data_IF_485788193198
#
_entry.id   IF_485788193198
#
_cell.length_a   1.000
_cell.length_b   1.000
_cell.length_c   1.000
_cell.angle_alpha   90.00
_cell.angle_beta   90.00
_cell.angle_gamma   90.00
#
_symmetry.space_group_name_H-M   'P 1'
#
loop_
_entity.id
_entity.type
_entity.pdbx_description
1 polymer ?
#
# COMPACT_ATOMS: atom_id res chain seq x y z
N UNK A 1 -9.99 -9.89 27.54
CA UNK A 1 -10.42 -8.57 26.59
C UNK A 1 -10.28 -9.16 25.29
N UNK A 2 -10.97 -8.75 24.15
CA UNK A 2 -11.08 -8.97 22.72
C UNK A 2 -9.76 -8.55 22.29
N UNK A 3 -9.43 -9.18 20.86
CA UNK A 3 -8.21 -8.35 20.16
C UNK A 3 -8.77 -8.49 18.68
N UNK A 4 -8.95 -7.57 17.96
CA UNK A 4 -9.29 -7.54 16.65
C UNK A 4 -8.20 -7.12 15.58
N UNK A 5 -7.76 -7.88 14.56
CA UNK A 5 -7.00 -7.68 13.29
C UNK A 5 -7.59 -7.19 12.26
N UNK A 6 -7.22 -6.22 11.75
CA UNK A 6 -7.33 -5.03 10.18
C UNK A 6 -7.07 -6.48 9.38
N UNK A 7 -8.06 -7.03 8.58
CA UNK A 7 -7.82 -7.43 7.22
C UNK A 7 -7.07 -6.86 6.07
N UNK A 8 -6.75 -5.69 6.40
CA UNK A 8 -6.12 -5.07 5.18
C UNK A 8 -4.44 -5.06 5.47
N UNK A 9 -4.24 -4.54 6.60
CA UNK A 9 -3.12 -3.93 6.94
C UNK A 9 -2.18 -4.57 8.19
N UNK A 10 -3.33 -5.54 9.17
CA UNK A 10 -3.25 -6.43 9.90
C UNK A 10 -2.79 -5.56 11.31
N UNK A 11 -2.69 -4.42 11.83
CA UNK A 11 -3.22 -3.65 12.46
C UNK A 11 -4.03 -4.79 13.66
N UNK A 12 -3.62 -4.57 15.10
CA UNK A 12 -4.24 -5.56 16.07
C UNK A 12 -4.49 -3.89 17.13
N UNK A 13 -5.82 -3.77 17.04
CA UNK A 13 -6.89 -3.07 18.66
C UNK A 13 -6.87 -4.45 19.41
N UNK A 14 -6.71 -4.24 20.67
CA UNK A 14 -6.53 -4.14 21.82
C UNK A 14 -7.49 -3.70 23.06
N UNK A 15 -8.29 -4.17 23.59
CA UNK A 15 -9.54 -3.43 23.98
C UNK A 15 -8.22 -3.32 25.54
N UNK A 16 -8.00 -4.18 25.90
CA UNK A 16 -7.00 -3.81 27.10
C UNK A 16 -6.20 -2.74 27.28
N UNK A 17 -5.36 -2.77 25.48
CA UNK A 17 -4.71 -1.67 25.61
C UNK A 17 -5.57 0.28 25.37
N UNK A 18 -6.26 -0.16 24.72
CA UNK A 18 -6.90 0.95 23.72
C UNK A 18 -6.42 1.88 22.75
N UNK A 19 -6.57 2.87 22.56
CA UNK A 19 -5.43 3.64 21.83
C UNK A 19 -5.29 4.93 22.29
N UNK A 20 -5.06 5.39 23.71
CA UNK A 20 -5.11 6.42 24.26
C UNK A 20 -4.74 7.88 23.51
N UNK A 21 -3.80 7.88 22.41
CA UNK A 21 -3.03 9.11 22.32
C UNK A 21 -4.16 8.84 20.55
N UNK A 22 -5.32 8.24 20.27
CA UNK A 22 -6.35 8.95 19.56
C UNK A 22 -7.83 9.02 20.84
N UNK A 23 -7.38 9.18 21.99
CA UNK A 23 -8.41 9.22 22.69
C UNK A 23 -9.38 8.16 22.95
N UNK A 24 -8.51 7.01 22.37
CA UNK A 24 -9.61 5.59 22.85
C UNK A 24 -8.73 5.26 24.48
N UNK A 25 -9.47 4.95 25.43
CA UNK A 25 -9.16 5.01 26.44
C UNK A 25 -8.45 3.09 26.63
N UNK A 26 -8.26 2.76 27.66
CA UNK A 26 -7.49 1.45 28.03
C UNK A 26 -9.35 0.71 28.07
N UNK A 27 -9.68 -0.23 28.01
CA UNK A 27 -10.49 -0.81 28.78
C UNK A 27 -11.79 -0.64 27.56
N UNK A 28 -11.68 0.52 26.67
CA UNK A 28 -12.86 0.57 25.64
C UNK A 28 -13.02 -0.70 24.29
N UNK A 29 -14.96 -1.63 24.63
CA UNK A 29 -14.34 -2.81 23.73
C UNK A 29 -14.67 -2.71 22.35
N UNK A 30 -14.65 -3.36 21.59
CA UNK A 30 -14.77 -2.62 20.29
C UNK A 30 -16.62 -2.16 19.84
N UNK A 31 -17.32 -2.86 20.24
CA UNK A 31 -18.90 -2.38 20.59
C UNK A 31 -18.88 -0.79 20.93
N UNK A 32 -18.02 -0.02 21.41
CA UNK A 32 -17.74 1.13 22.19
C UNK A 32 -17.22 2.39 21.36
N UNK A 33 -16.42 1.63 20.29
CA UNK A 33 -15.49 2.54 19.22
C UNK A 33 -16.64 3.16 18.95
N UNK A 34 -16.69 4.12 17.77
CA UNK A 34 -17.62 4.95 17.59
C UNK A 34 -17.51 4.00 15.75
N UNK A 35 -19.01 4.41 15.32
CA UNK A 35 -19.65 3.90 13.96
C UNK A 35 -18.22 4.22 12.75
N UNK A 36 -17.63 5.50 13.15
CA UNK A 36 -16.62 6.00 11.84
C UNK A 36 -15.66 5.83 12.59
N UNK A 37 -15.06 5.16 12.74
CA UNK A 37 -13.63 4.71 13.58
C UNK A 37 -13.41 3.60 12.40
N UNK A 38 -11.97 4.39 11.83
CA UNK A 38 -11.08 3.59 11.10
C UNK A 38 -9.98 3.41 11.48
N UNK A 39 -9.29 2.63 10.85
CA UNK A 39 -8.01 2.04 11.10
C UNK A 39 -6.96 2.80 11.16
N UNK A 40 -5.84 3.07 12.26
CA UNK A 40 -5.06 4.15 12.37
C UNK A 40 -4.14 3.71 11.33
N UNK A 41 -3.95 2.61 11.33
CA UNK A 41 -2.67 2.36 9.81
C UNK A 41 -3.17 2.66 8.36
N UNK A 42 -4.12 2.10 8.05
CA UNK A 42 -4.55 2.45 6.50
C UNK A 42 -6.33 2.67 6.22
N UNK A 43 -7.14 3.59 7.40
CA UNK A 43 -7.88 4.22 7.13
C UNK A 43 -9.39 2.84 6.74
N UNK A 44 -8.85 1.84 6.76
CA UNK A 44 -10.24 0.68 7.13
C UNK A 44 -11.60 1.10 7.59
N UNK A 45 -12.39 0.54 7.24
CA UNK A 45 -13.23 0.44 8.03
C UNK A 45 -13.69 -0.37 9.13
N UNK A 46 -13.93 -0.47 10.39
CA UNK A 46 -14.49 -1.04 11.51
C UNK A 46 -15.11 -2.86 11.00
N UNK A 47 -15.53 -2.44 9.78
CA UNK A 47 -16.04 -3.42 9.15
C UNK A 47 -14.97 -4.91 8.46
N UNK A 48 -13.87 -3.67 8.56
CA UNK A 48 -12.69 -4.57 7.97
C UNK A 48 -11.92 -5.57 9.19
N UNK A 49 -12.20 -6.21 10.35
CA UNK A 49 -11.90 -5.46 11.65
C UNK A 49 -11.79 -7.40 11.85
N UNK A 50 -11.20 -8.33 11.86
CA UNK A 50 -11.93 -9.84 12.45
C UNK A 50 -11.20 -10.14 14.11
N UNK A 51 -12.03 -10.42 14.59
CA UNK A 51 -11.58 -10.88 16.08
C UNK A 51 -10.86 -12.26 16.18
N UNK A 52 -9.56 -11.77 16.83
CA UNK A 52 -8.56 -13.22 16.86
C UNK A 52 -9.03 -14.05 17.57
N UNK A 53 -8.84 -15.19 17.40
CA UNK A 53 -8.99 -16.19 17.76
C UNK A 53 -11.07 -17.05 17.78
N UNK A 54 -11.56 -16.39 16.92
CA UNK A 54 -12.31 -17.18 16.05
C UNK A 54 -12.00 -17.94 14.93
N UNK A 55 -12.25 -18.76 14.58
CA UNK A 55 -11.95 -19.66 13.00
C UNK A 55 -12.61 -19.09 12.01
N UNK A 56 -11.51 -18.19 11.62
CA UNK A 56 -12.10 -17.53 10.26
C UNK A 56 -12.32 -18.53 9.30
N UNK A 57 -13.73 -18.62 8.29
CA UNK A 57 -13.71 -19.21 7.89
C UNK A 57 -13.30 -19.66 6.18
N UNK A 58 -12.65 -20.69 5.96
CA UNK A 58 -12.14 -20.83 4.58
C UNK A 58 -12.77 -19.75 3.77
N UNK A 59 -11.37 -18.67 3.01
CA UNK A 59 -12.17 -17.94 1.96
C UNK A 59 -12.12 -18.61 1.00
N UNK A 60 -13.14 -18.85 0.01
CA UNK A 60 -13.58 -19.43 -1.33
C UNK A 60 -12.33 -18.79 -2.07
N UNK A 61 -11.59 -20.12 -2.39
CA UNK A 61 -10.48 -19.65 -3.61
C UNK A 61 -11.06 -19.17 -4.74
N UNK A 62 -11.21 -18.21 -5.21
CA UNK A 62 -11.79 -17.71 -6.57
C UNK A 62 -10.86 -18.12 -7.88
N UNK A 63 -11.27 -18.96 -8.71
CA UNK A 63 -10.28 -19.81 -9.66
C UNK A 63 -9.78 -18.67 -9.82
N UNK A 64 -8.08 -18.98 -10.07
CA UNK A 64 -7.09 -18.53 -10.34
C UNK A 64 -6.90 -17.87 -12.04
N UNK A 65 -7.52 -16.59 -12.08
CA UNK A 65 -7.60 -16.55 -14.02
C UNK A 65 -5.79 -16.88 -14.22
N UNK A 66 -5.80 -17.65 -15.26
CA UNK A 66 -4.40 -17.83 -16.44
C UNK A 66 -4.38 -16.64 -17.08
N UNK A 67 -3.73 -15.72 -16.45
CA UNK A 67 -3.43 -14.33 -17.80
C UNK A 67 -2.38 -15.26 -18.30
N UNK A 68 -2.57 -15.26 -19.66
CA UNK A 68 -2.21 -14.92 -20.80
C UNK A 68 -0.93 -14.50 -21.25
N UNK A 69 0.39 -14.39 -20.68
CA UNK A 69 1.53 -13.24 -21.00
C UNK A 69 1.10 -12.67 -22.67
N UNK A 70 0.95 -11.38 -23.05
CA UNK A 70 0.84 -11.24 -24.15
C UNK A 70 2.50 -11.35 -24.78
N UNK A 71 2.57 -11.70 -26.03
CA UNK A 71 3.99 -12.17 -26.41
C UNK A 71 4.59 -10.52 -27.18
N UNK A 72 3.68 -9.04 -27.38
CA UNK A 72 3.65 -7.89 -28.00
C UNK A 72 4.68 -7.10 -26.88
N UNK A 73 6.00 -6.63 -26.90
CA UNK A 73 6.66 -6.16 -26.87
C UNK A 73 5.59 -4.54 -26.90
N UNK A 74 5.48 -3.87 -25.61
CA UNK A 74 4.74 -2.80 -25.46
C UNK A 74 5.64 -1.81 -25.69
N UNK A 75 5.53 -0.34 -26.40
CA UNK A 75 6.27 0.75 -25.52
C UNK A 75 5.83 1.35 -24.74
N UNK A 76 6.47 1.62 -23.27
CA UNK A 76 6.38 1.79 -22.20
C UNK A 76 6.31 3.54 -22.25
N UNK A 77 5.22 4.29 -21.58
CA UNK A 77 4.94 5.52 -22.00
C UNK A 77 5.87 6.27 -21.07
N UNK A 78 6.22 7.60 -20.91
CA UNK A 78 7.41 8.48 -20.15
C UNK A 78 7.46 7.90 -18.62
N UNK A 79 5.94 8.32 -18.59
CA UNK A 79 5.71 8.06 -16.59
C UNK A 79 6.24 6.72 -16.45
N UNK A 80 5.82 5.74 -16.97
CA UNK A 80 6.51 4.00 -16.69
C UNK A 80 7.88 4.01 -17.34
N UNK A 81 8.53 4.59 -17.77
CA UNK A 81 9.90 4.77 -17.71
C UNK A 81 10.63 5.62 -16.45
N UNK A 82 10.23 6.30 -16.35
CA UNK A 82 10.19 7.58 -14.87
C UNK A 82 10.25 6.33 -13.81
N UNK A 83 9.15 5.59 -13.63
CA UNK A 83 8.68 5.08 -12.32
C UNK A 83 9.94 3.59 -12.16
N UNK A 84 10.05 2.77 -13.55
CA UNK A 84 11.40 1.83 -13.83
C UNK A 84 12.75 2.07 -13.13
N UNK A 85 13.01 3.40 -13.98
CA UNK A 85 14.49 4.13 -13.69
C UNK A 85 14.38 4.66 -12.05
N UNK A 86 13.53 5.09 -11.46
CA UNK A 86 13.40 5.09 -9.97
C UNK A 86 13.69 3.85 -9.28
N UNK A 87 12.96 3.24 -9.47
CA UNK A 87 13.27 1.66 -9.35
C UNK A 87 15.10 1.14 -9.02
N UNK A 88 15.18 1.33 -10.51
CA UNK A 88 16.55 0.83 -10.57
C UNK A 88 17.54 1.46 -9.88
N UNK A 89 17.29 3.09 -9.76
CA UNK A 89 18.26 3.31 -9.18
C UNK A 89 18.25 3.17 -7.95
N UNK A 90 17.13 2.93 -6.73
CA UNK A 90 17.47 2.50 -5.36
C UNK A 90 17.57 1.15 -5.47
N UNK A 91 17.47 0.50 -6.43
CA UNK A 91 18.14 -1.23 -6.55
C UNK A 91 19.87 -0.84 -6.77
N UNK A 92 19.88 0.22 -7.34
CA UNK A 92 21.74 0.21 -7.59
C UNK A 92 22.25 1.13 -5.87
N UNK A 93 21.69 1.92 -5.36
CA UNK A 93 22.27 2.39 -4.18
C UNK A 93 22.01 1.42 -3.13
N UNK A 94 21.30 0.22 -2.85
CA UNK A 94 21.63 -1.04 -2.59
C UNK A 94 22.05 -1.88 -2.59
N UNK A 95 23.07 -1.61 -3.73
CA UNK A 95 24.43 -2.44 -4.06
C UNK A 95 25.96 -1.73 -4.48
N UNK A 96 25.39 -0.77 -3.47
CA UNK A 96 26.95 0.24 -3.48
C UNK A 96 27.20 0.89 -5.23
N UNK A 97 26.03 1.00 -5.91
CA UNK A 97 26.50 1.28 -7.20
C UNK A 97 25.77 2.71 -7.53
N UNK A 98 26.73 3.84 -6.58
CA UNK A 98 26.56 5.62 -6.42
C UNK A 98 26.23 6.12 -7.85
N UNK A 99 27.32 5.57 -8.98
CA UNK A 99 26.98 6.14 -9.90
C UNK A 99 25.59 5.73 -10.87
N UNK A 100 25.33 4.77 -11.04
CA UNK A 100 24.34 4.33 -11.74
C UNK A 100 23.33 4.42 -11.02
N UNK A 101 23.18 4.68 -9.67
CA UNK A 101 21.87 4.81 -8.77
C UNK A 101 21.62 6.92 -9.42
N UNK A 102 22.65 7.31 -9.59
CA UNK A 102 22.92 8.77 -10.19
C UNK A 102 22.07 8.89 -11.34
N UNK A 103 22.70 8.39 -12.34
CA UNK A 103 22.24 8.04 -14.02
C UNK A 103 21.11 8.23 -14.03
N UNK A 104 20.34 6.72 -12.91
CA UNK A 104 18.52 6.07 -13.13
C UNK A 104 18.18 6.90 -12.65
N UNK A 105 18.41 8.12 -11.71
CA UNK A 105 17.75 9.11 -10.99
C UNK A 105 17.47 10.39 -12.14
N UNK A 106 18.80 10.93 -12.50
CA UNK A 106 18.46 12.34 -14.00
C UNK A 106 17.63 11.47 -14.81
N UNK A 107 17.32 9.88 -15.28
CA UNK A 107 16.53 9.10 -16.50
C UNK A 107 15.05 9.78 -15.99
N UNK A 108 14.97 9.53 -15.04
CA UNK A 108 13.97 9.51 -13.75
C UNK A 108 13.20 10.26 -14.01
N UNK A 109 14.03 11.71 -13.46
CA UNK A 109 13.54 13.12 -14.05
C UNK A 109 13.13 13.64 -15.44
N UNK A 110 14.11 13.58 -16.26
CA UNK A 110 13.69 13.45 -17.31
C UNK A 110 12.59 12.46 -18.00
N UNK A 111 12.46 12.17 -17.61
CA UNK A 111 11.13 11.01 -18.04
C UNK A 111 9.41 11.39 -17.75
N UNK A 112 9.96 11.98 -16.26
CA UNK A 112 8.96 12.67 -15.74
C UNK A 112 8.71 14.13 -15.98
N UNK A 113 9.61 14.89 -16.73
CA UNK A 113 9.24 15.76 -17.27
C UNK A 113 8.78 16.26 -18.50
N UNK A 114 8.88 15.15 -19.43
CA UNK A 114 8.41 14.71 -20.64
C UNK A 114 7.26 14.11 -20.35
N UNK A 115 6.51 13.76 -19.57
CA UNK A 115 5.55 12.78 -19.33
C UNK A 115 3.88 13.54 -19.17
N UNK A 116 3.13 13.52 -20.11
CA UNK A 116 2.11 14.08 -20.09
C UNK A 116 1.05 13.69 -18.66
N UNK A 117 0.42 14.53 -18.68
CA UNK A 117 -0.82 14.93 -17.52
C UNK A 117 -1.64 13.26 -18.12
N UNK A 118 -2.48 12.94 -17.05
CA UNK A 118 -3.51 11.40 -17.28
C UNK A 118 -4.83 12.23 -18.14
N UNK A 119 -5.08 11.95 -19.27
CA UNK A 119 -6.32 12.17 -19.94
C UNK A 119 -7.42 11.59 -18.79
N UNK A 120 -8.75 12.88 -18.85
CA UNK A 120 -9.91 12.58 -18.09
C UNK A 120 -9.44 11.63 -16.83
N UNK A 121 -8.32 12.46 -15.86
CA UNK A 121 -8.17 11.41 -14.52
C UNK A 121 -9.39 11.91 -13.54
N UNK A 122 -9.74 10.47 -13.06
CA UNK A 122 -11.02 9.68 -12.26
C UNK A 122 -10.69 8.81 -11.54
N UNK A 123 -10.99 8.87 -9.95
CA UNK A 123 -10.58 8.50 -9.17
C UNK A 123 -11.58 6.51 -9.17
N UNK A 124 -12.55 6.26 -9.41
CA UNK A 124 -12.87 5.38 -10.02
C UNK A 124 -12.45 4.53 -11.21
N UNK A 125 -11.38 5.47 -12.00
CA UNK A 125 -10.62 4.54 -12.76
C UNK A 125 -9.39 3.94 -12.43
N UNK A 126 -9.20 4.89 -11.24
CA UNK A 126 -7.79 4.41 -10.86
C UNK A 126 -8.14 3.39 -9.50
N UNK A 127 -9.30 3.19 -8.68
CA UNK A 127 -9.41 2.21 -8.02
C UNK A 127 -10.34 0.70 -8.67
N UNK A 128 -10.34 1.01 -9.85
CA UNK A 128 -10.82 -0.15 -10.94
C UNK A 128 -9.67 -0.68 -11.33
N UNK A 129 -8.32 -0.08 -11.51
CA UNK A 129 -7.42 -0.48 -12.16
C UNK A 129 -6.65 -1.28 -10.73
N UNK A 130 -6.81 -1.15 -9.80
CA UNK A 130 -6.20 -1.11 -8.34
C UNK A 130 -6.91 -2.80 -8.34
N UNK A 131 -8.53 -2.60 -8.40
CA UNK A 131 -8.87 -3.97 -7.67
C UNK A 131 -8.94 -5.14 -8.62
N UNK A 132 -8.44 -4.78 -10.21
CA UNK A 132 -8.29 -5.74 -11.15
C UNK A 132 -6.81 -6.44 -10.43
N UNK A 133 -5.70 -5.63 -10.04
CA UNK A 133 -4.48 -6.44 -9.68
C UNK A 133 -4.74 -6.76 -8.24
N UNK A 134 -5.69 -6.71 -7.38
CA UNK A 134 -5.89 -7.02 -6.38
C UNK A 134 -6.75 -8.70 -6.70
N UNK A 135 -7.60 -8.80 -7.68
CA UNK A 135 -8.27 -9.83 -8.24
C UNK A 135 -7.96 -10.77 -9.14
N UNK A 136 -7.14 -10.13 -9.95
CA UNK A 136 -6.51 -10.86 -10.92
C UNK A 136 -4.98 -11.04 -10.91
N UNK A 137 -4.47 -9.75 -11.20
CA UNK A 137 -2.81 -10.16 -11.21
C UNK A 137 -1.99 -10.68 -10.08
N UNK A 138 -2.59 -10.25 -9.08
CA UNK A 138 -2.02 -10.40 -7.61
C UNK A 138 -1.99 -11.74 -7.61
N UNK A 139 -3.32 -12.30 -7.19
CA UNK A 139 -3.27 -14.07 -7.55
C UNK A 139 -3.12 -14.69 -8.37
N UNK A 140 -2.65 -14.28 -9.58
CA UNK A 140 -1.90 -15.19 -10.94
C UNK A 140 -0.60 -15.15 -10.55
N UNK A 141 -0.13 -13.82 -10.07
CA UNK A 141 1.48 -13.86 -10.30
C UNK A 141 1.84 -14.67 -8.54
N UNK A 142 1.04 -14.46 -7.40
CA UNK A 142 1.13 -15.34 -6.53
C UNK A 142 1.61 -17.21 -6.98
N UNK A 143 0.45 -17.23 -7.75
CA UNK A 143 0.61 -19.12 -8.12
C UNK A 143 1.36 -19.14 -8.70
N UNK A 144 1.93 -18.56 -9.86
CA UNK A 144 3.41 -18.72 -10.72
C UNK A 144 4.58 -18.74 -9.73
N UNK A 145 4.34 -17.52 -8.88
CA UNK A 145 5.77 -17.93 -8.03
C UNK A 145 5.82 -18.91 -6.94
N UNK A 146 4.69 -19.08 -6.23
CA UNK A 146 4.77 -20.22 -5.25
C UNK A 146 4.84 -21.65 -6.32
N UNK A 147 4.77 -21.55 -7.90
CA UNK A 147 5.02 -22.67 -7.92
C UNK A 147 6.60 -23.27 -8.29
N UNK A 148 7.11 -22.46 -8.92
CA UNK A 148 8.73 -22.07 -8.45
C UNK A 148 9.50 -22.06 -7.14
N UNK A 149 8.61 -21.73 -5.83
CA UNK A 149 8.86 -21.76 -4.72
C UNK A 149 10.39 -20.05 -4.96
N UNK A 150 10.03 -19.09 -5.46
CA UNK A 150 11.34 -18.38 -4.52
C UNK A 150 10.37 -17.38 -3.62
N UNK A 151 11.35 -17.62 -3.07
CA UNK A 151 11.02 -16.50 -1.38
C UNK A 151 10.84 -15.02 -2.03
N UNK A 152 12.22 -14.62 -2.88
CA UNK A 152 12.16 -13.22 -3.04
C UNK A 152 10.91 -12.27 -3.94
N UNK A 153 10.81 -13.52 -4.71
CA UNK A 153 9.73 -12.64 -5.40
C UNK A 153 8.31 -12.95 -4.62
N UNK A 154 7.93 -13.59 -3.59
CA UNK A 154 7.03 -13.71 -2.96
C UNK A 154 6.53 -13.32 -1.76
N UNK A 155 8.13 -12.36 -1.44
CA UNK A 155 7.83 -11.29 -0.65
C UNK A 155 7.40 -10.29 -1.03
N UNK A 156 8.07 -9.93 -1.95
CA UNK A 156 7.46 -9.00 -3.00
C UNK A 156 6.39 -8.84 -3.40
N UNK A 157 5.46 -9.98 -4.14
CA UNK A 157 3.96 -9.49 -4.20
C UNK A 157 3.32 -9.50 -2.46
N UNK A 158 3.70 -10.05 -1.44
CA UNK A 158 2.94 -9.61 -0.37
C UNK A 158 2.95 -8.80 0.12
N UNK A 159 4.10 -7.87 -0.11
CA UNK A 159 4.30 -6.49 0.54
C UNK A 159 3.51 -5.97 -0.09
N UNK A 160 3.60 -5.67 -2.00
CA UNK A 160 2.90 -4.98 -3.04
C UNK A 160 1.60 -5.08 -2.80
N UNK A 161 0.73 -6.83 -2.54
CA UNK A 161 -0.26 -6.71 -2.31
C UNK A 161 -1.15 -6.02 -1.29
N UNK A 162 -0.21 -5.74 -0.09
CA UNK A 162 -0.85 -4.97 0.87
C UNK A 162 -0.32 -4.03 1.12
N UNK A 163 0.67 -3.22 0.55
CA UNK A 163 0.19 -1.34 0.34
C UNK A 163 -0.77 -1.15 -0.62
N UNK A 164 -1.22 -1.65 -1.52
CA UNK A 164 -1.77 -1.87 -3.01
C UNK A 164 -3.97 -1.80 -2.89
N UNK A 165 -3.77 -2.88 -1.57
CA UNK A 165 -4.72 -2.93 -0.52
C UNK A 165 -5.21 -1.75 0.23
N UNK A 166 -4.37 -1.43 0.88
CA UNK A 166 -3.83 0.18 1.16
C UNK A 166 -4.43 1.28 0.86
N UNK A 167 -3.54 1.36 -0.12
CA UNK A 167 -3.92 2.42 -1.28
C UNK A 167 -5.33 2.09 -2.41
N UNK A 168 -6.32 1.27 -2.30
CA UNK A 168 -7.69 1.30 -2.18
C UNK A 168 -8.05 1.27 -1.20
N UNK A 169 -7.96 1.50 0.20
CA UNK A 169 -9.10 1.74 1.29
C UNK A 169 -8.63 3.81 1.09
N UNK A 170 -7.37 4.04 1.28
CA UNK A 170 -7.06 5.60 1.29
C UNK A 170 -7.93 6.25 -0.24
N UNK A 171 -7.67 5.53 -1.01
CA UNK A 171 -8.78 6.74 -2.43
C UNK A 171 -10.06 6.01 -2.18
N UNK A 172 -10.57 5.22 -1.52
CA UNK A 172 -11.89 5.39 -1.46
C UNK A 172 -12.87 6.16 0.19
N UNK A 173 -11.51 6.41 1.15
CA UNK A 173 -11.59 7.68 2.33
C UNK A 173 -11.95 8.59 1.31
N UNK A 174 -10.47 8.96 0.60
CA UNK A 174 -10.34 10.22 -0.23
C UNK A 174 -11.84 11.09 -1.23
N UNK A 175 -12.31 9.40 -1.75
CA UNK A 175 -13.27 9.90 -2.75
C UNK A 175 -14.65 10.35 -1.86
N UNK A 176 -14.80 10.48 -0.33
CA UNK A 176 -15.76 10.34 0.40
C UNK A 176 -15.83 11.70 1.12
N UNK A 177 -14.54 12.11 1.79
CA UNK A 177 -14.14 13.03 2.65
C UNK A 177 -13.28 14.60 1.77
N UNK A 178 -12.82 14.11 0.71
CA UNK A 178 -11.89 15.06 -0.24
C UNK A 178 -10.21 15.35 0.79
N UNK A 179 -10.27 16.92 0.16
CA UNK A 179 -8.93 17.63 1.05
C UNK A 179 -9.72 17.44 3.10
N UNK A 180 -10.71 17.53 3.32
CA UNK A 180 -11.15 17.08 4.48
C UNK A 180 -9.98 16.02 5.10
N UNK A 181 -9.89 15.17 4.41
CA UNK A 181 -9.20 13.86 4.72
C UNK A 181 -7.22 14.17 5.11
N UNK A 182 -6.94 15.07 3.97
CA UNK A 182 -5.55 15.76 3.97
C UNK A 182 -5.29 17.26 5.56
N UNK A 183 -6.41 17.81 5.87
CA UNK A 183 -6.20 18.85 6.64
C UNK A 183 -5.49 18.74 8.23
N UNK A 184 -3.91 19.30 8.38
CA UNK A 184 -3.77 19.50 8.94
C UNK A 184 -2.77 18.29 9.49
N UNK A 185 -2.27 17.61 8.54
CA UNK A 185 -1.22 15.96 8.44
C UNK A 185 -0.32 16.11 6.89
N UNK A 186 0.46 15.26 7.13
CA UNK A 186 1.64 14.79 6.00
C UNK A 186 0.89 13.40 5.35
N UNK A 187 1.51 13.55 4.28
CA UNK A 187 1.30 12.20 3.32
C UNK A 187 2.52 11.77 3.38
N UNK A 188 2.43 10.29 3.55
CA UNK A 188 4.29 10.10 3.91
C UNK A 188 4.42 8.53 3.24
N UNK A 189 5.00 8.60 1.96
CA UNK A 189 5.46 7.15 1.36
C UNK A 189 6.87 6.35 1.64
N UNK A 190 6.96 4.90 2.43
CA UNK A 190 7.66 4.15 2.86
C UNK A 190 8.24 4.05 1.39
N UNK A 191 9.73 4.20 0.88
CA UNK A 191 10.47 3.77 -0.31
C UNK A 191 11.10 2.74 -0.22
N UNK A 192 10.95 2.16 0.69
CA UNK A 192 11.32 0.17 -0.21
C UNK A 192 9.91 -0.41 -0.23
N UNK A 193 8.73 -0.22 0.28
CA UNK A 193 7.43 -1.40 0.08
C UNK A 193 6.31 -0.26 -0.48
N UNK A 194 6.59 0.92 -1.01
CA UNK A 194 4.94 1.84 -0.75
C UNK A 194 4.05 2.20 -0.06
N UNK A 195 4.36 2.12 1.27
CA UNK A 195 3.54 2.02 2.27
C UNK A 195 2.97 3.17 2.67
N UNK A 196 1.71 3.70 2.11
CA UNK A 196 1.42 5.47 2.59
C UNK A 196 0.99 5.37 3.50
N UNK A 197 1.36 6.43 4.21
CA UNK A 197 0.60 7.18 5.47
C UNK A 197 0.08 8.58 5.65
N UNK A 198 -1.08 8.70 6.57
CA UNK A 198 -1.40 9.85 6.60
C UNK A 198 -1.30 10.15 7.91
N UNK A 199 -0.76 11.41 8.39
CA UNK A 199 -0.66 11.24 9.97
C UNK A 199 0.13 13.17 9.96
N UNK A 200 0.59 13.33 11.29
CA UNK A 200 1.34 14.05 11.36
C UNK A 200 2.76 13.78 11.46
N UNK A 201 3.32 12.65 11.77
CA UNK A 201 4.62 11.96 11.72
C UNK A 201 4.75 10.57 11.05
N UNK A 202 5.42 9.75 10.54
CA UNK A 202 5.59 8.82 10.19
C UNK A 202 5.77 7.70 11.22
N UNK A 203 5.75 6.78 10.87
CA UNK A 203 6.08 5.52 12.07
C UNK A 203 7.56 5.57 12.29
N UNK A 204 7.79 5.02 13.26
CA UNK A 204 8.83 4.69 13.81
C UNK A 204 9.60 3.66 12.65
N UNK A 205 8.83 2.92 12.61
CA UNK A 205 9.11 1.81 11.96
C UNK A 205 8.10 0.96 11.41
N UNK A 206 8.02 0.97 9.77
CA UNK A 206 7.63 0.74 8.82
C UNK A 206 6.48 -0.68 9.10
N UNK A 207 4.94 -0.86 9.27
CA UNK A 207 4.70 -1.69 9.39
C UNK A 207 4.52 -2.58 8.17
N UNK A 208 5.28 -2.51 7.12
CA UNK A 208 5.32 -3.75 6.17
C UNK A 208 6.19 -4.33 5.96
N UNK A 209 7.58 -3.91 5.77
CA UNK A 209 8.74 -3.85 5.47
C UNK A 209 9.76 -3.76 6.80
N UNK A 210 9.27 -3.30 7.78
CA UNK A 210 9.66 -2.99 9.28
C UNK A 210 11.24 -2.36 9.08
N UNK A 211 11.53 -1.59 7.82
CA UNK A 211 12.53 -0.51 8.08
C UNK A 211 12.03 0.99 8.69
N UNK A 212 13.12 1.77 8.93
CA UNK A 212 12.92 2.88 10.34
C UNK A 212 12.03 3.86 9.38
N UNK A 213 11.59 4.65 9.72
CA UNK A 213 11.19 5.97 9.55
C UNK A 213 12.09 7.22 8.91
N UNK A 214 12.87 6.72 8.56
CA UNK A 214 14.18 7.54 7.53
C UNK A 214 13.78 7.30 6.33
N UNK A 215 13.10 5.74 6.09
CA UNK A 215 12.90 5.43 4.91
C UNK A 215 11.63 6.20 4.00
N UNK A 216 10.94 6.76 4.67
CA UNK A 216 9.76 7.19 4.54
C UNK A 216 10.38 8.97 3.68
N UNK A 217 9.49 9.17 2.54
CA UNK A 217 9.68 10.54 2.34
C UNK A 217 8.27 11.07 2.55
N UNK A 218 8.53 12.15 2.58
CA UNK A 218 6.93 13.28 2.72
C UNK A 218 6.84 13.50 1.61
N UNK A 219 5.38 13.55 0.94
CA UNK A 219 4.75 13.77 -0.31
C UNK A 219 4.55 14.93 -0.14
N UNK A 220 4.89 16.08 -0.96
CA UNK A 220 4.70 17.43 -1.15
C UNK A 220 3.23 17.14 -2.44
N UNK A 221 2.36 17.83 -2.33
CA UNK A 221 1.46 18.30 -3.26
C UNK A 221 2.34 19.31 -4.37
N UNK A 222 2.00 19.07 -5.36
CA UNK A 222 2.42 19.82 -6.79
C UNK A 222 1.32 20.83 -7.39
#
# INVERSE_FOLDING_TARGET
MGKYACSVCGFVYDEANGIPEAGIAPGTKWEELPEDWVCPLCGAAKAEFEKQGEPVAPEEKKPISTIESSTDMKEMSPLEISALCTNLARGCEKQYKHQEAALFTELAEYFKTVSAPAKNPNFDKLIALIEKDLEESFPHANSVVSDVKDRGALRALVWSEKVTRILKSLLTSYQKEGEAMLQNTGVYVCTICGFVYIGDTPPDICPVCKVPNWKFEKIEGR
#
